data_IF_699440938181
#
_entry.id   IF_699440938181
#
_cell.length_a   1.000
_cell.length_b   1.000
_cell.length_c   1.000
_cell.angle_alpha   90.00
_cell.angle_beta   90.00
_cell.angle_gamma   90.00
#
_symmetry.space_group_name_H-M   'P 1'
#
loop_
_entity.id
_entity.type
_entity.pdbx_description
1 polymer ?
#
# COMPACT_ATOMS: atom_id res chain seq x y z
N UNK A 1 -7.46 14.77 0.32
CA UNK A 1 -7.68 13.64 1.43
C UNK A 1 -8.57 13.14 1.19
N UNK A 2 -9.77 13.82 0.80
CA UNK A 2 -11.38 13.66 0.37
C UNK A 2 -11.40 13.24 -1.17
N UNK A 3 -10.27 12.89 -1.92
CA UNK A 3 -10.93 12.96 -3.47
C UNK A 3 -10.51 11.83 -4.40
N UNK A 4 -10.09 11.01 -3.56
CA UNK A 4 -9.56 9.20 -4.35
C UNK A 4 -11.15 8.57 -4.16
N UNK A 5 -11.64 8.43 -5.04
CA UNK A 5 -12.99 7.87 -5.28
C UNK A 5 -12.79 6.04 -4.65
N UNK A 6 -11.40 6.01 -5.32
CA UNK A 6 -11.10 4.21 -4.40
C UNK A 6 -11.51 4.18 -3.11
N UNK A 7 -11.21 5.46 -2.44
CA UNK A 7 -11.15 5.18 -0.71
C UNK A 7 -12.50 5.12 -0.21
N UNK A 8 -13.21 5.43 -0.97
CA UNK A 8 -14.54 5.01 -0.57
C UNK A 8 -14.79 3.64 -0.46
N UNK A 9 -14.67 2.66 -0.83
CA UNK A 9 -14.60 1.02 -1.04
C UNK A 9 -13.89 0.39 -0.04
N UNK A 10 -12.67 1.15 0.06
CA UNK A 10 -11.42 0.25 1.15
C UNK A 10 -11.39 0.96 2.59
N UNK A 11 -12.35 1.97 2.62
CA UNK A 11 -11.83 2.57 3.85
C UNK A 11 -10.61 2.91 4.78
N UNK A 12 -9.44 2.15 4.06
CA UNK A 12 -7.99 2.45 4.86
C UNK A 12 -7.22 3.58 3.60
N UNK A 13 -6.20 3.93 4.82
CA UNK A 13 -5.88 4.62 4.07
C UNK A 13 -4.35 5.27 4.72
N UNK A 14 -3.12 4.86 4.37
CA UNK A 14 -1.68 5.46 4.66
C UNK A 14 -1.79 7.00 4.94
N UNK A 15 -1.75 7.27 6.47
CA UNK A 15 -1.50 8.63 7.19
C UNK A 15 -0.38 9.07 6.61
N UNK A 16 0.50 8.40 6.85
CA UNK A 16 2.09 9.16 7.15
C UNK A 16 3.06 8.52 6.35
N UNK A 17 4.50 8.74 6.37
CA UNK A 17 5.42 8.17 5.76
C UNK A 17 5.10 7.67 4.13
N UNK A 18 5.69 6.20 4.06
CA UNK A 18 5.44 5.87 2.47
C UNK A 18 4.28 5.18 1.61
N UNK A 19 3.54 5.18 3.66
CA UNK A 19 2.36 4.31 3.23
C UNK A 19 1.18 5.47 2.77
N UNK A 20 1.07 7.02 2.88
CA UNK A 20 0.85 8.13 2.00
C UNK A 20 1.07 8.18 0.82
N UNK A 21 2.87 8.26 0.50
CA UNK A 21 3.76 8.53 -0.77
C UNK A 21 2.83 7.36 -1.93
N UNK A 22 2.88 6.28 -1.35
CA UNK A 22 2.59 5.17 -2.04
C UNK A 22 1.27 4.62 -1.92
N UNK A 23 0.00 5.64 -1.04
CA UNK A 23 -1.39 4.94 -1.09
C UNK A 23 -1.92 4.50 -2.40
N UNK A 24 -1.64 5.38 -3.56
CA UNK A 24 -2.40 4.83 -4.86
C UNK A 24 -1.69 3.63 -5.18
N UNK A 25 -0.54 3.27 -5.13
CA UNK A 25 -0.19 1.77 -5.88
C UNK A 25 -0.46 1.23 -4.95
N UNK A 26 -0.68 0.91 -3.64
CA UNK A 26 -1.09 0.19 -2.60
C UNK A 26 -2.12 0.07 -2.66
N UNK A 27 -3.38 0.86 -3.07
CA UNK A 27 -4.96 0.70 -2.66
C UNK A 27 -5.37 -0.06 -4.06
N UNK A 28 -4.39 0.46 -5.75
CA UNK A 28 -4.83 -0.08 -6.51
C UNK A 28 -6.25 0.20 -6.98
N UNK A 29 -6.41 -0.48 -7.82
CA UNK A 29 -8.39 -0.23 -8.96
C UNK A 29 -8.93 -1.09 -8.71
N UNK A 30 -10.06 -0.80 -7.66
CA UNK A 30 -11.14 -1.28 -7.45
C UNK A 30 -11.67 -1.92 -9.12
N UNK A 31 -12.25 -3.25 -8.58
CA UNK A 31 -12.93 -3.76 -9.74
C UNK A 31 -14.47 -3.77 -9.69
N UNK A 32 -15.03 -4.27 -10.68
CA UNK A 32 -16.54 -4.58 -10.18
C UNK A 32 -17.24 -5.38 -11.37
N UNK A 33 -18.60 -6.07 -11.44
CA UNK A 33 -19.28 -7.11 -11.68
C UNK A 33 -20.66 -6.16 -11.48
N UNK A 34 -21.42 -6.02 -13.23
CA UNK A 34 -22.31 -5.66 -13.49
C UNK A 34 -23.55 -7.12 -13.86
N UNK A 35 -24.60 -7.27 -12.59
CA UNK A 35 -25.75 -8.81 -13.02
C UNK A 35 -26.77 -8.00 -13.07
N UNK A 36 -27.29 -8.93 -14.23
CA UNK A 36 -28.49 -9.00 -14.65
C UNK A 36 -29.50 -9.74 -13.44
N UNK A 37 -30.25 -9.20 -12.86
CA UNK A 37 -31.26 -9.59 -11.78
C UNK A 37 -32.19 -9.70 -11.78
N UNK A 38 -33.28 -10.99 -11.31
CA UNK A 38 -34.78 -10.63 -11.35
C UNK A 38 -35.54 -9.93 -10.40
N UNK A 39 -36.57 -10.09 -10.60
CA UNK A 39 -37.46 -8.93 -9.68
C UNK A 39 -37.45 -9.97 -7.67
N UNK A 40 -36.68 -11.07 -7.36
CA UNK A 40 -36.18 -11.31 -6.56
C UNK A 40 -34.95 -11.90 -6.01
N UNK A 41 -34.19 -10.75 -6.86
CA UNK A 41 -32.79 -10.03 -6.79
C UNK A 41 -32.05 -11.51 -7.27
N UNK A 42 -32.22 -12.62 -7.36
CA UNK A 42 -31.51 -13.72 -8.34
C UNK A 42 -30.79 -13.51 -9.50
N UNK A 43 -29.56 -13.74 -9.39
CA UNK A 43 -28.53 -13.20 -10.36
C UNK A 43 -28.88 -14.84 -11.73
N UNK A 44 -29.37 -13.81 -13.36
CA UNK A 44 -29.63 -14.67 -14.05
C UNK A 44 -28.33 -14.51 -14.73
N UNK A 45 -27.52 -13.32 -15.40
CA UNK A 45 -26.50 -13.38 -16.03
C UNK A 45 -25.52 -12.12 -15.84
N UNK A 46 -24.34 -12.55 -16.08
CA UNK A 46 -22.89 -11.32 -15.78
C UNK A 46 -22.97 -10.74 -16.97
N UNK A 47 -23.43 -9.41 -16.80
CA UNK A 47 -23.18 -8.50 -18.31
C UNK A 47 -21.68 -7.73 -18.57
N UNK A 48 -21.15 -7.43 -17.46
CA UNK A 48 -19.77 -6.83 -17.66
C UNK A 48 -18.62 -7.41 -16.12
N UNK A 49 -17.48 -7.51 -16.52
CA UNK A 49 -16.96 -7.60 -15.26
C UNK A 49 -15.27 -7.08 -15.64
N UNK A 50 -14.99 -6.40 -14.47
CA UNK A 50 -14.06 -5.63 -14.67
C UNK A 50 -12.76 -5.82 -13.83
N UNK A 51 -12.22 -6.80 -13.64
CA UNK A 51 -11.14 -7.22 -12.78
C UNK A 51 -10.77 -6.04 -11.65
N UNK A 52 -10.25 -6.01 -11.05
CA UNK A 52 -9.52 -5.45 -10.16
C UNK A 52 -7.78 -4.90 -10.28
N UNK A 53 -7.30 -4.14 -10.15
CA UNK A 53 -5.70 -4.16 -10.52
C UNK A 53 -5.16 -5.41 -9.48
N UNK A 54 -4.16 -5.96 -10.25
CA UNK A 54 -3.43 -7.00 -9.13
C UNK A 54 -1.65 -6.48 -9.25
N UNK A 55 -1.35 -7.19 -8.06
CA UNK A 55 0.37 -6.10 -8.12
C UNK A 55 0.25 -5.14 -7.66
N UNK A 56 -0.17 -5.02 -6.83
CA UNK A 56 -0.25 -2.91 -5.82
C UNK A 56 1.03 -3.74 -4.86
N UNK A 57 1.99 -4.44 -4.93
CA UNK A 57 2.61 -4.85 -3.82
C UNK A 57 4.10 -3.69 -3.82
N UNK A 58 4.72 -3.13 -2.84
CA UNK A 58 6.36 -2.36 -3.48
C UNK A 58 7.05 -2.90 -2.23
N UNK A 59 7.89 -2.89 -2.99
CA UNK A 59 9.49 -3.62 -2.07
C UNK A 59 10.41 -2.08 -2.23
N UNK A 60 10.39 -2.70 -0.79
CA UNK A 60 11.25 -1.19 -0.46
C UNK A 60 13.11 -2.23 -0.41
N UNK A 61 13.99 -1.11 -0.51
CA UNK A 61 15.62 -1.58 -0.42
C UNK A 61 16.06 -1.69 1.53
N UNK A 62 14.85 -1.39 2.53
CA UNK A 62 15.62 -1.59 3.93
C UNK A 62 15.40 -2.74 3.85
N UNK A 63 16.56 -3.53 4.95
CA UNK A 63 16.67 -4.48 5.15
C UNK A 63 16.25 -4.61 6.90
N UNK A 64 15.15 -5.13 6.58
CA UNK A 64 14.85 -5.61 7.96
C UNK A 64 15.58 -6.06 9.73
N UNK A 65 16.59 -6.89 9.24
CA UNK A 65 17.68 -6.98 10.20
C UNK A 65 18.54 -6.08 10.72
N UNK A 66 18.71 -5.02 9.83
CA UNK A 66 19.37 -3.60 9.65
C UNK A 66 18.93 -2.89 10.91
N UNK A 67 17.87 -2.91 10.34
CA UNK A 67 16.64 -1.69 10.80
C UNK A 67 15.98 -2.29 12.20
N UNK A 68 16.34 -3.35 12.79
CA UNK A 68 15.82 -3.68 13.95
C UNK A 68 17.41 -3.59 15.07
N UNK A 69 18.45 -3.60 13.94
CA UNK A 69 19.70 -3.44 15.01
C UNK A 69 19.91 -1.95 15.36
N UNK A 70 19.35 -1.15 14.37
CA UNK A 70 19.57 0.35 14.37
C UNK A 70 18.66 0.76 15.60
N UNK A 71 17.06 0.19 15.82
CA UNK A 71 16.47 0.52 16.86
C UNK A 71 17.09 0.22 18.08
N UNK A 72 17.52 -1.02 18.20
CA UNK A 72 17.76 -1.84 19.54
C UNK A 72 19.30 -0.81 19.84
N UNK A 73 20.58 -0.28 18.97
CA UNK A 73 21.25 0.69 19.35
C UNK A 73 20.61 1.84 19.78
N UNK A 74 19.43 2.45 19.66
CA UNK A 74 19.05 3.88 19.97
C UNK A 74 18.02 3.43 21.07
N UNK A 75 17.95 2.04 21.48
CA UNK A 75 17.44 1.93 22.83
C UNK A 75 17.40 3.04 23.59
N UNK A 76 16.35 3.84 24.15
CA UNK A 76 16.21 4.87 25.30
C UNK A 76 17.09 6.14 24.66
N UNK A 77 17.53 6.24 23.37
CA UNK A 77 17.71 7.50 23.09
C UNK A 77 17.51 8.04 21.60
N UNK A 78 17.28 9.30 21.83
CA UNK A 78 16.24 10.00 20.84
C UNK A 78 17.46 10.65 19.29
N UNK A 79 17.58 10.35 18.28
CA UNK A 79 18.59 10.40 17.26
C UNK A 79 17.92 9.99 16.09
N UNK A 80 18.40 9.92 15.15
CA UNK A 80 18.46 9.29 13.67
C UNK A 80 19.56 8.64 13.09
N UNK A 81 19.64 7.39 12.32
CA UNK A 81 20.70 6.47 11.79
C UNK A 81 19.97 6.60 10.23
N UNK A 82 21.26 6.64 9.37
CA UNK A 82 20.83 6.52 7.76
C UNK A 82 21.94 5.29 7.61
N UNK A 83 21.60 4.35 7.06
CA UNK A 83 22.57 3.30 6.14
C UNK A 83 21.83 3.60 4.90
N UNK A 84 22.88 3.71 3.87
CA UNK A 84 22.75 4.12 2.69
C UNK A 84 23.95 2.96 1.54
N UNK A 85 23.41 2.75 0.66
CA UNK A 85 24.31 2.32 -0.46
C UNK A 85 25.10 3.40 -1.45
N UNK A 86 26.23 3.46 -1.28
CA UNK A 86 26.70 5.16 -1.78
C UNK A 86 27.00 4.35 -3.20
N UNK A 87 26.71 3.46 -3.98
CA UNK A 87 26.73 3.31 -4.90
C UNK A 87 25.41 3.59 -6.30
N UNK A 88 24.51 3.42 -5.94
CA UNK A 88 23.06 3.25 -6.13
C UNK A 88 21.94 4.65 -5.60
N UNK A 89 22.42 4.65 -4.32
CA UNK A 89 21.57 5.47 -3.20
C UNK A 89 20.52 4.77 -2.41
N UNK A 90 20.09 3.64 -2.73
CA UNK A 90 19.18 2.43 -2.00
C UNK A 90 19.47 2.76 -0.21
N UNK A 91 18.39 3.27 0.50
CA UNK A 91 18.38 3.16 1.72
C UNK A 91 18.23 1.73 2.79
N UNK A 92 18.76 1.41 3.15
CA UNK A 92 19.27 0.18 4.13
C UNK A 92 18.39 0.58 5.46
N UNK A 93 18.82 1.10 6.06
CA UNK A 93 17.97 1.90 7.49
C UNK A 93 17.73 3.13 7.40
N UNK A 94 16.49 3.46 7.70
CA UNK A 94 16.29 4.83 8.29
C UNK A 94 15.76 4.89 9.36
N UNK A 95 15.61 5.58 10.53
CA UNK A 95 15.11 5.68 12.23
C UNK A 95 15.76 6.23 13.06
#
# INVERSE_FOLDING_TARGET
LKDDEENQYSQIVGKTGIEKEYNKLLQGKVGYKIMRVNALNQELATLEVVPPSTNNHLQLSLDKRLQKEADKLFENKRGAILVMDAENGELLVAG
#
